data_IF_305744683478
#
_entry.id   IF_305744683478
#
_cell.length_a   1.000
_cell.length_b   1.000
_cell.length_c   1.000
_cell.angle_alpha   90.00
_cell.angle_beta   90.00
_cell.angle_gamma   90.00
#
_symmetry.space_group_name_H-M   'P 1'
#
loop_
_entity.id
_entity.type
_entity.pdbx_description
1 polymer ?
#
# COMPACT_ATOMS: atom_id res chain seq x y z
N UNK A 1 -1.85 23.19 -20.67
CA UNK A 1 -1.10 23.29 -21.63
C UNK A 1 -0.93 21.90 -23.03
N UNK A 2 -1.25 21.35 -22.54
CA UNK A 2 -1.84 20.08 -23.71
C UNK A 2 -3.09 20.75 -24.81
N UNK A 3 -3.91 21.38 -24.25
CA UNK A 3 -4.78 21.89 -24.51
C UNK A 3 -4.09 22.90 -25.89
N UNK A 4 -3.75 24.04 -25.35
CA UNK A 4 -2.97 25.00 -25.90
C UNK A 4 -2.00 23.92 -27.31
N UNK A 5 -1.41 23.03 -27.11
CA UNK A 5 -0.61 22.72 -27.69
C UNK A 5 -1.72 21.74 -28.72
N UNK A 6 -3.14 21.24 -28.56
CA UNK A 6 -4.09 20.66 -29.53
C UNK A 6 -4.66 22.05 -30.35
N UNK A 7 -5.06 23.38 -29.71
CA UNK A 7 -5.24 24.20 -30.40
C UNK A 7 -4.34 25.02 -31.31
N UNK A 8 -2.77 24.51 -31.09
CA UNK A 8 -2.10 25.50 -31.82
C UNK A 8 -1.91 24.32 -33.38
N UNK A 9 -1.94 23.15 -33.18
CA UNK A 9 -1.91 22.20 -34.04
C UNK A 9 -3.28 22.22 -34.83
N UNK A 10 -4.25 22.36 -33.91
CA UNK A 10 -5.56 22.72 -35.29
C UNK A 10 -5.28 23.80 -36.04
N UNK A 11 -4.97 24.59 -35.82
CA UNK A 11 -5.13 25.50 -35.76
C UNK A 11 -4.08 25.63 -37.11
N UNK A 12 -3.32 24.88 -37.29
CA UNK A 12 -2.16 24.75 -38.14
C UNK A 12 -2.42 23.75 -39.46
N UNK A 13 -3.97 22.93 -39.35
CA UNK A 13 -4.54 21.77 -40.02
C UNK A 13 -3.15 20.43 -39.70
N UNK A 14 -2.71 20.13 -38.55
CA UNK A 14 -2.23 19.05 -38.27
C UNK A 14 -2.59 18.64 -37.21
N UNK A 15 -2.59 17.27 -37.41
CA UNK A 15 -3.09 16.28 -36.43
C UNK A 15 -2.24 15.74 -35.81
N UNK A 16 -2.53 16.09 -34.01
CA UNK A 16 -1.45 15.09 -33.07
C UNK A 16 -2.03 13.99 -32.79
N UNK A 17 -1.17 12.77 -33.39
CA UNK A 17 -1.28 11.37 -33.14
C UNK A 17 -0.13 11.35 -31.90
N UNK A 18 -0.36 10.77 -30.83
CA UNK A 18 0.87 10.33 -29.81
C UNK A 18 0.23 9.07 -29.25
N UNK A 19 0.54 7.68 -29.93
CA UNK A 19 0.44 6.46 -29.60
C UNK A 19 1.19 5.99 -28.06
N UNK A 20 2.39 7.11 -28.19
CA UNK A 20 3.25 7.16 -26.75
C UNK A 20 3.53 8.06 -26.83
N UNK A 21 3.38 8.58 -24.91
CA UNK A 21 3.76 9.66 -24.87
C UNK A 21 4.85 10.10 -23.56
N UNK A 22 6.08 10.54 -23.98
CA UNK A 22 7.17 10.62 -23.01
C UNK A 22 7.12 11.45 -21.76
N UNK A 23 7.07 10.88 -20.71
CA UNK A 23 7.13 12.17 -19.42
C UNK A 23 7.66 11.73 -18.00
N UNK A 24 7.83 12.01 -17.65
CA UNK A 24 8.52 12.43 -16.07
C UNK A 24 7.23 11.44 -15.32
N UNK A 25 8.10 10.79 -13.97
CA UNK A 25 7.06 9.75 -13.73
C UNK A 25 6.20 10.22 -12.08
N UNK A 26 6.00 12.16 -12.93
CA UNK A 26 4.94 13.04 -11.79
C UNK A 26 3.58 11.97 -12.49
N UNK A 27 3.07 12.15 -10.80
CA UNK A 27 1.31 11.66 -11.12
C UNK A 27 0.53 12.80 -11.17
N UNK A 28 1.08 13.86 -11.32
CA UNK A 28 0.36 14.94 -12.14
C UNK A 28 0.85 15.15 -13.76
N UNK A 29 1.78 14.71 -14.06
CA UNK A 29 2.29 14.97 -15.47
C UNK A 29 1.33 13.23 -16.00
N UNK A 30 1.73 12.37 -15.31
CA UNK A 30 0.47 11.24 -15.62
C UNK A 30 -1.05 11.49 -15.96
N UNK A 31 -1.13 12.17 -14.96
CA UNK A 31 -2.90 12.71 -14.46
C UNK A 31 -3.32 13.65 -15.56
N UNK A 32 -2.44 14.67 -16.21
CA UNK A 32 -2.69 15.34 -17.64
C UNK A 32 -2.99 15.21 -18.59
N UNK A 33 -1.75 13.86 -18.77
CA UNK A 33 -1.20 13.42 -20.39
C UNK A 33 -2.72 12.27 -20.58
N UNK A 34 -3.01 11.23 -19.59
CA UNK A 34 -4.32 10.57 -19.51
C UNK A 34 -6.24 11.39 -19.44
N UNK A 35 -5.74 12.90 -18.88
CA UNK A 35 -7.04 13.27 -19.05
C UNK A 35 -7.44 13.62 -20.83
N UNK A 36 -6.07 14.50 -21.50
CA UNK A 36 -5.92 14.63 -22.71
C UNK A 36 -5.90 13.76 -23.76
N UNK A 37 -5.31 12.86 -23.53
CA UNK A 37 -5.04 11.56 -24.88
C UNK A 37 -5.13 10.51 -23.84
N UNK A 38 -6.74 10.06 -24.09
CA UNK A 38 -7.15 8.74 -23.39
C UNK A 38 -6.45 7.62 -24.24
N UNK A 39 -6.21 7.60 -25.19
CA UNK A 39 -5.32 6.27 -26.14
C UNK A 39 -3.95 6.28 -25.76
N UNK A 40 -3.27 7.43 -25.13
CA UNK A 40 -1.41 7.50 -25.50
C UNK A 40 -1.22 6.15 -24.47
N UNK A 41 -0.44 5.64 -24.83
CA UNK A 41 0.55 4.97 -23.71
C UNK A 41 1.43 5.87 -23.37
N UNK A 42 1.90 5.73 -22.16
CA UNK A 42 2.76 6.80 -21.32
C UNK A 42 4.02 5.83 -21.08
N UNK A 43 5.62 6.32 -21.57
CA UNK A 43 6.39 6.10 -21.43
C UNK A 43 7.28 6.76 -20.78
N UNK A 44 7.73 6.01 -19.78
CA UNK A 44 8.70 6.55 -18.39
C UNK A 44 9.65 7.25 -18.47
N UNK A 45 10.43 8.69 -18.70
CA UNK A 45 11.57 9.04 -18.57
C UNK A 45 12.65 8.16 -17.35
N UNK A 46 13.43 6.88 -18.20
CA UNK A 46 14.67 6.85 -17.09
C UNK A 46 15.53 8.00 -17.08
N UNK A 47 16.00 8.88 -17.37
CA UNK A 47 16.77 10.18 -17.16
C UNK A 47 15.97 10.35 -15.97
N UNK A 48 14.96 10.62 -15.73
CA UNK A 48 14.37 11.64 -15.01
C UNK A 48 14.36 10.73 -13.49
N UNK A 49 14.01 9.23 -13.57
CA UNK A 49 13.92 8.21 -12.55
C UNK A 49 15.59 8.23 -11.91
N UNK A 50 16.79 7.72 -12.93
CA UNK A 50 18.15 8.23 -12.53
C UNK A 50 18.41 9.46 -11.81
N UNK A 51 17.72 10.13 -12.38
CA UNK A 51 18.32 11.54 -11.19
C UNK A 51 17.40 11.59 -10.10
N UNK A 52 16.71 10.95 -9.89
CA UNK A 52 15.51 11.04 -8.77
C UNK A 52 16.14 9.68 -7.69
N UNK A 53 16.58 8.81 -8.28
CA UNK A 53 17.41 8.13 -7.54
C UNK A 53 18.66 8.00 -7.10
N UNK A 54 19.59 8.84 -8.22
CA UNK A 54 20.57 9.12 -7.49
C UNK A 54 20.79 10.34 -6.11
N UNK A 55 19.94 11.26 -6.34
CA UNK A 55 19.50 12.42 -5.47
C UNK A 55 18.99 11.30 -4.16
N UNK A 56 18.23 10.62 -3.81
CA UNK A 56 18.08 9.52 -3.17
C UNK A 56 19.21 8.54 -2.63
N UNK A 57 20.24 8.23 -3.27
CA UNK A 57 21.44 7.36 -2.66
C UNK A 57 22.31 8.40 -2.32
N UNK A 58 22.51 9.63 -2.75
CA UNK A 58 23.29 10.74 -2.04
C UNK A 58 22.44 11.25 -0.79
N UNK A 59 21.05 11.26 -0.06
CA UNK A 59 20.75 11.85 0.80
C UNK A 59 20.33 10.70 1.78
N UNK A 60 21.25 9.64 1.57
CA UNK A 60 20.95 8.24 2.51
C UNK A 60 22.52 7.22 2.60
N UNK A 61 23.92 8.53 2.43
CA UNK A 61 24.80 8.17 2.34
C UNK A 61 25.47 6.96 1.47
N UNK A 62 25.09 6.90 0.39
CA UNK A 62 25.15 5.56 -0.11
C UNK A 62 26.48 6.10 -1.77
N UNK A 63 26.64 7.03 -1.60
CA UNK A 63 27.29 7.59 -3.19
C UNK A 63 28.42 7.06 -3.23
N UNK A 64 29.33 6.10 -2.21
CA UNK A 64 30.46 6.11 -1.85
C UNK A 64 30.25 4.02 -2.72
N UNK A 65 29.16 3.40 -1.74
CA UNK A 65 29.04 2.43 -2.10
C UNK A 65 28.37 1.83 -3.67
N UNK A 66 27.22 3.22 -3.84
CA UNK A 66 27.13 3.06 -5.50
C UNK A 66 28.09 2.86 -6.08
N UNK A 67 28.99 3.26 -5.98
CA UNK A 67 30.29 3.85 -7.55
C UNK A 67 31.31 2.78 -7.19
N UNK A 68 31.42 2.01 -6.50
CA UNK A 68 31.96 0.95 -5.79
C UNK A 68 31.40 -0.23 -6.79
N UNK A 69 32.15 -0.80 -7.48
CA UNK A 69 31.96 -1.99 -8.36
C UNK A 69 32.00 -3.32 -7.22
N UNK A 70 32.67 -3.35 -6.39
CA UNK A 70 33.03 -4.96 -5.46
C UNK A 70 32.09 -4.50 -4.46
N UNK A 71 31.44 -3.42 -4.07
CA UNK A 71 29.95 -3.21 -3.03
C UNK A 71 29.41 -4.00 -3.47
N UNK A 72 28.43 -4.94 -2.19
CA UNK A 72 27.26 -5.90 -2.71
C UNK A 72 26.33 -5.07 -2.10
N UNK A 73 26.11 -3.86 -1.56
CA UNK A 73 25.33 -2.59 -2.03
C UNK A 73 25.28 -2.16 -3.21
N UNK A 74 26.64 -2.10 -3.69
CA UNK A 74 26.36 -1.20 -4.45
C UNK A 74 25.77 -1.84 -6.23
N UNK A 75 26.70 -3.25 -5.92
CA UNK A 75 25.66 -4.11 -6.43
C UNK A 75 23.60 -4.39 -6.56
N UNK A 76 23.55 -4.77 -5.29
CA UNK A 76 22.43 -4.59 -4.86
C UNK A 76 21.37 -3.28 -5.27
N UNK A 77 21.93 -2.20 -4.99
CA UNK A 77 21.48 -0.65 -5.81
C UNK A 77 21.04 -0.82 -7.34
N UNK A 78 22.08 -1.54 -8.00
CA UNK A 78 22.40 -1.57 -9.41
C UNK A 78 21.29 -2.53 -9.85
N UNK A 79 21.06 -3.81 -9.37
CA UNK A 79 20.02 -4.72 -9.40
C UNK A 79 18.75 -4.38 -9.44
N UNK A 80 18.38 -3.19 -8.49
CA UNK A 80 17.21 -2.11 -8.29
C UNK A 80 16.75 -1.90 -9.38
N UNK A 81 17.72 -0.90 -9.92
CA UNK A 81 17.32 -0.56 -11.27
C UNK A 81 17.03 -1.02 -12.47
N UNK A 82 17.63 -2.50 -12.30
CA UNK A 82 17.68 -3.44 -13.43
C UNK A 82 16.31 -4.07 -13.48
N UNK A 83 15.34 -4.13 -12.25
CA UNK A 83 14.08 -4.70 -12.72
C UNK A 83 13.51 -3.82 -13.66
N UNK A 84 14.07 -2.18 -14.06
CA UNK A 84 12.71 -1.72 -14.73
C UNK A 84 13.51 -1.82 -16.27
N UNK A 85 13.85 -3.05 -16.64
CA UNK A 85 14.46 -3.63 -17.64
C UNK A 85 13.78 -5.32 -18.19
N UNK A 86 12.88 -5.77 -17.01
CA UNK A 86 12.67 -7.33 -17.05
C UNK A 86 11.47 -7.11 -17.47
N UNK A 87 10.79 -7.95 -18.36
CA UNK A 87 9.36 -8.24 -18.66
C UNK A 87 8.57 -8.19 -17.37
N UNK A 88 7.10 -7.60 -17.78
CA UNK A 88 6.14 -7.72 -16.41
C UNK A 88 5.94 -9.06 -15.85
N UNK A 89 5.86 -10.07 -16.35
CA UNK A 89 5.65 -11.02 -16.04
C UNK A 89 7.33 -11.74 -15.02
N UNK A 90 8.09 -11.08 -15.49
CA UNK A 90 9.08 -11.57 -14.25
C UNK A 90 9.08 -10.37 -13.40
N UNK A 91 8.89 -9.49 -13.11
CA UNK A 91 9.31 -8.36 -12.35
C UNK A 91 8.65 -8.84 -10.80
N UNK A 92 7.60 -9.22 -10.27
CA UNK A 92 7.07 -10.04 -9.25
C UNK A 92 8.10 -10.95 -8.73
N UNK A 93 8.49 -12.24 -9.20
CA UNK A 93 9.61 -13.08 -8.65
C UNK A 93 10.86 -12.60 -8.44
N UNK A 94 11.66 -11.67 -9.47
CA UNK A 94 13.15 -10.85 -9.24
C UNK A 94 12.81 -9.61 -8.29
N UNK A 95 11.70 -9.10 -8.11
CA UNK A 95 11.41 -8.37 -7.20
C UNK A 95 11.51 -8.58 -5.71
N UNK A 96 10.91 -9.89 -4.99
CA UNK A 96 10.78 -11.15 -4.24
C UNK A 96 12.42 -10.83 -3.98
N UNK A 97 12.89 -11.86 -4.83
CA UNK A 97 14.78 -11.90 -4.98
C UNK A 97 15.52 -11.04 -4.22
N UNK A 98 15.54 -9.82 -5.11
CA UNK A 98 16.26 -8.91 -5.00
C UNK A 98 16.18 -7.92 -3.68
N UNK A 99 14.67 -8.43 -3.09
CA UNK A 99 14.13 -7.80 -1.45
C UNK A 99 15.20 -8.54 -0.44
N UNK A 100 15.30 -10.48 -0.55
CA UNK A 100 15.85 -11.45 0.05
C UNK A 100 16.94 -10.97 0.45
N UNK A 101 17.74 -10.55 -0.82
CA UNK A 101 19.16 -10.42 -1.07
C UNK A 101 19.54 -8.91 -0.82
N UNK A 102 18.55 -8.32 -0.24
CA UNK A 102 19.14 -6.97 0.78
C UNK A 102 20.00 -6.70 1.93
N UNK A 103 20.77 -6.38 1.39
CA UNK A 103 22.04 -5.99 2.81
C UNK A 103 20.96 -5.74 4.40
N UNK A 104 21.47 -6.04 5.25
CA UNK A 104 21.05 -5.48 6.90
C UNK A 104 21.49 -4.41 7.30
N UNK A 105 20.69 -3.31 6.52
CA UNK A 105 21.45 -1.95 6.66
C UNK A 105 20.28 -1.29 6.51
N UNK A 106 20.22 -0.43 7.60
CA UNK A 106 19.12 0.65 7.77
C UNK A 106 18.75 1.21 6.83
N UNK A 107 19.58 1.79 5.84
CA UNK A 107 20.06 2.57 4.32
C UNK A 107 18.90 1.48 3.42
N UNK A 108 19.31 0.61 3.18
CA UNK A 108 18.18 -0.40 2.49
C UNK A 108 16.90 -0.01 2.63
N UNK A 109 16.59 -0.09 4.23
CA UNK A 109 14.88 0.53 4.36
C UNK A 109 14.35 1.75 3.95
N UNK A 110 15.09 2.67 4.19
CA UNK A 110 15.72 4.01 3.75
C UNK A 110 15.20 4.30 2.13
N UNK A 111 16.03 3.79 1.47
CA UNK A 111 16.23 3.48 0.25
C UNK A 111 14.47 2.75 -0.80
N UNK A 112 14.33 1.90 0.12
CA UNK A 112 12.96 1.28 -0.27
C UNK A 112 11.84 1.55 -0.04
N UNK A 113 11.45 2.82 1.22
CA UNK A 113 10.13 3.13 1.40
C UNK A 113 10.51 4.72 1.67
N UNK A 114 10.61 5.17 0.49
CA UNK A 114 11.31 6.79 0.36
C UNK A 114 10.70 8.19 0.77
N UNK A 115 9.21 7.53 1.31
CA UNK A 115 7.93 8.70 1.93
C UNK A 115 8.19 9.06 3.82
N UNK A 116 8.85 7.40 4.21
CA UNK A 116 8.31 7.13 5.47
C UNK A 116 9.45 6.59 6.11
N UNK A 117 10.00 7.58 7.26
CA UNK A 117 11.05 7.59 8.33
C UNK A 117 9.80 6.81 9.48
N UNK A 118 9.85 5.44 9.10
CA UNK A 118 9.50 4.30 9.97
C UNK A 118 10.25 4.30 11.14
N UNK A 119 10.50 5.03 12.19
CA UNK A 119 10.57 4.39 13.37
C UNK A 119 9.43 3.59 13.95
N UNK A 120 10.37 2.12 14.27
CA UNK A 120 9.31 0.91 14.79
C UNK A 120 9.01 1.80 16.36
N UNK A 121 7.72 2.25 16.40
CA UNK A 121 6.77 2.54 17.03
C UNK A 121 6.28 1.36 17.59
N UNK A 122 6.82 1.15 18.79
CA UNK A 122 5.99 0.17 19.87
C UNK A 122 4.57 1.08 20.06
N UNK A 123 3.42 0.75 19.81
CA UNK A 123 2.14 1.27 20.11
C UNK A 123 1.32 0.60 21.30
N UNK A 124 1.77 -0.63 21.79
CA UNK A 124 1.21 -1.22 23.21
C UNK A 124 2.65 -2.33 23.91
N UNK A 125 3.32 -2.51 24.93
CA UNK A 125 4.14 -3.50 24.92
C UNK A 125 3.99 -4.57 25.92
N UNK A 126 2.32 -4.21 26.76
CA UNK A 126 1.89 -5.17 27.44
C UNK A 126 0.22 -5.43 27.58
N UNK A 127 -0.35 -6.61 27.90
CA UNK A 127 -1.38 -6.61 28.02
C UNK A 127 -2.45 -6.14 26.83
N UNK A 128 -2.07 -7.10 25.91
CA UNK A 128 -2.66 -7.02 24.45
C UNK A 128 -2.48 -8.17 24.07
N UNK A 129 -3.89 -8.70 23.70
CA UNK A 129 -3.50 -10.03 22.65
C UNK A 129 -4.23 -10.24 21.87
N UNK A 130 -4.15 -9.50 20.66
CA UNK A 130 -5.22 -9.09 19.33
C UNK A 130 -4.88 -10.47 18.27
N UNK A 131 -5.78 -10.96 17.94
CA UNK A 131 -6.20 -11.77 17.30
C UNK A 131 -6.01 -11.58 15.57
N UNK A 132 -6.47 -10.62 15.08
CA UNK A 132 -6.69 -9.61 13.85
C UNK A 132 -6.41 -7.97 14.18
N UNK A 133 -6.05 -7.52 13.08
CA UNK A 133 -6.16 -5.75 13.60
C UNK A 133 -6.36 -5.39 12.09
N UNK A 134 -6.79 -4.04 11.67
CA UNK A 134 -6.68 -3.18 10.85
C UNK A 134 -6.53 -1.54 11.22
N UNK A 135 -6.66 -1.01 10.12
CA UNK A 135 -6.00 0.70 9.86
C UNK A 135 -7.03 1.57 9.59
N UNK A 136 -7.69 2.18 10.37
CA UNK A 136 -8.41 3.82 9.37
C UNK A 136 -6.69 4.46 9.30
N UNK A 137 -6.05 4.61 7.97
CA UNK A 137 -5.80 5.41 7.96
C UNK A 137 -6.15 7.07 7.32
N UNK A 138 -7.33 7.30 7.51
CA UNK A 138 -8.00 8.76 6.99
C UNK A 138 -8.47 9.17 8.67
N UNK A 139 -8.73 8.36 9.11
CA UNK A 139 -8.99 9.23 10.93
C UNK A 139 -7.58 8.52 12.26
N UNK A 140 -6.76 8.15 11.73
CA UNK A 140 -5.57 7.90 11.87
C UNK A 140 -5.68 6.79 13.33
N UNK A 141 -6.89 5.75 12.81
CA UNK A 141 -7.20 4.88 13.81
C UNK A 141 -6.44 3.30 13.63
N UNK A 142 -6.31 2.77 14.58
CA UNK A 142 -5.89 1.19 14.66
C UNK A 142 -6.94 0.59 15.37
N UNK A 143 -7.83 -1.10 14.80
CA UNK A 143 -8.43 -1.94 15.23
C UNK A 143 -8.29 -3.18 15.77
N UNK A 144 -8.62 -3.56 16.64
CA UNK A 144 -8.20 -5.01 17.03
C UNK A 144 -8.76 -5.26 17.93
N UNK A 145 -9.13 -6.97 17.23
CA UNK A 145 -9.16 -7.95 18.31
C UNK A 145 -8.60 -8.01 19.58
N UNK A 146 -9.52 -8.52 20.83
CA UNK A 146 -8.58 -8.75 21.75
C UNK A 146 -9.43 -9.27 22.73
N UNK A 147 -8.38 -10.21 23.54
CA UNK A 147 -8.99 -11.23 24.40
C UNK A 147 -10.40 -12.13 24.42
N UNK A 148 -10.09 -12.80 22.54
CA UNK A 148 -11.35 -13.09 22.01
C UNK A 148 -12.44 -13.21 22.84
N UNK A 149 -12.73 -11.59 23.01
CA UNK A 149 -13.94 -11.20 23.55
C UNK A 149 -14.64 -9.99 23.34
N UNK A 150 -13.78 -8.73 22.82
CA UNK A 150 -13.74 -7.47 22.31
C UNK A 150 -13.08 -7.23 20.82
N UNK A 151 -13.66 -5.96 20.49
CA UNK A 151 -13.08 -5.26 19.14
C UNK A 151 -12.24 -3.55 19.98
N UNK A 152 -11.47 -3.52 20.06
CA UNK A 152 -10.44 -2.49 20.37
C UNK A 152 -10.33 -1.24 19.36
N UNK A 153 -10.54 -0.05 19.72
CA UNK A 153 -10.01 0.92 19.02
C UNK A 153 -9.37 1.97 19.80
N UNK A 154 -8.10 2.37 18.84
CA UNK A 154 -7.53 3.21 19.34
C UNK A 154 -6.85 4.46 18.79
N UNK A 155 -5.76 5.53 18.58
CA UNK A 155 -5.16 6.15 18.23
C UNK A 155 -3.96 5.48 17.64
N UNK A 156 -3.18 5.99 16.35
CA UNK A 156 -1.74 5.46 15.85
C UNK A 156 -0.52 5.04 17.27
N UNK A 157 -0.44 6.19 17.85
CA UNK A 157 0.18 6.50 18.85
C UNK A 157 -0.31 5.28 20.14
N UNK A 158 -1.51 4.74 19.91
CA UNK A 158 -1.85 3.90 21.34
C UNK A 158 -2.78 4.46 21.82
N UNK A 159 -3.08 5.56 22.26
CA UNK A 159 -3.48 6.61 22.99
C UNK A 159 -4.92 6.47 22.60
N UNK A 160 -5.51 6.85 24.05
CA UNK A 160 -7.50 6.56 23.75
C UNK A 160 -8.25 5.14 23.29
N UNK A 161 -7.65 4.25 24.16
CA UNK A 161 -8.34 2.69 23.40
C UNK A 161 -9.28 3.14 24.59
N UNK A 162 -10.19 2.57 23.43
CA UNK A 162 -12.13 2.46 23.91
C UNK A 162 -12.32 0.92 22.78
N UNK A 163 -12.76 0.42 23.96
CA UNK A 163 -13.58 -0.73 23.73
C UNK A 163 -14.85 -0.52 22.86
N UNK A 164 -15.38 -0.84 21.70
CA UNK A 164 -15.88 -0.78 20.58
C UNK A 164 -17.15 -1.53 20.13
N UNK A 165 -16.97 -2.85 20.04
CA UNK A 165 -17.14 -3.92 20.25
C UNK A 165 -17.34 -4.96 21.53
N UNK A 166 -18.22 -5.23 22.53
CA UNK A 166 -18.06 -6.42 24.05
C UNK A 166 -18.60 -7.88 23.35
N UNK A 167 -18.26 -8.57 24.71
CA UNK A 167 -19.32 -9.61 24.82
C UNK A 167 -19.23 -10.31 23.37
N UNK A 168 -18.44 -10.50 22.55
CA UNK A 168 -18.37 -11.08 21.14
C UNK A 168 -17.98 -12.62 21.53
N UNK A 169 -18.08 -13.82 20.84
CA UNK A 169 -17.65 -14.76 20.98
C UNK A 169 -16.29 -15.29 20.13
N UNK A 170 -15.02 -15.28 20.36
CA UNK A 170 -13.92 -15.87 19.55
C UNK A 170 -13.98 -14.66 18.22
N UNK A 171 -13.90 -13.67 18.21
CA UNK A 171 -14.01 -12.35 17.15
C UNK A 171 -12.55 -12.55 16.96
N UNK A 172 -11.87 -12.58 15.86
CA UNK A 172 -10.67 -12.84 15.01
C UNK A 172 -10.31 -12.40 13.90
N UNK A 173 -10.84 -12.38 12.76
CA UNK A 173 -10.53 -11.61 11.24
C UNK A 173 -11.35 -10.34 11.17
N UNK A 174 -10.94 -9.23 11.41
CA UNK A 174 -11.28 -8.20 11.24
C UNK A 174 -10.56 -7.52 9.89
N UNK A 175 -11.63 -6.31 9.34
CA UNK A 175 -11.83 -5.77 7.72
C UNK A 175 -12.33 -4.73 7.96
N UNK A 176 -11.64 -3.23 7.32
CA UNK A 176 -12.50 -1.92 7.20
C UNK A 176 -12.37 -1.62 5.71
N UNK A 177 -13.81 -1.40 5.83
CA UNK A 177 -14.04 -0.58 4.28
C UNK A 177 -14.18 1.04 5.08
N UNK A 178 -13.20 1.83 5.01
CA UNK A 178 -12.80 3.11 5.63
C UNK A 178 -13.54 4.15 4.57
N UNK A 179 -13.65 3.96 3.50
CA UNK A 179 -14.45 5.12 2.24
C UNK A 179 -15.69 4.90 2.87
N UNK A 180 -16.41 4.00 3.06
CA UNK A 180 -17.89 3.68 3.23
C UNK A 180 -17.91 3.41 4.84
N UNK A 181 -17.46 3.60 5.37
CA UNK A 181 -17.44 3.73 7.07
C UNK A 181 -18.27 2.05 7.51
N UNK A 182 -17.74 1.28 7.05
CA UNK A 182 -18.37 -0.14 7.14
C UNK A 182 -16.67 -1.26 7.81
N UNK A 183 -17.22 -1.67 8.84
CA UNK A 183 -15.97 -3.01 9.46
C UNK A 183 -16.83 -4.19 9.31
N UNK A 184 -15.85 -4.70 8.91
CA UNK A 184 -16.36 -6.80 9.18
C UNK A 184 -15.24 -7.23 9.67
N UNK A 185 -15.86 -8.43 10.41
CA UNK A 185 -15.25 -9.34 11.53
C UNK A 185 -15.66 -10.32 11.70
N UNK A 186 -15.14 -11.35 11.88
CA UNK A 186 -15.68 -12.73 12.21
C UNK A 186 -15.90 -12.91 13.94
N UNK A 187 -16.88 -13.48 14.17
CA UNK A 187 -17.26 -14.30 15.71
C UNK A 187 -17.32 -15.93 15.04
N UNK A 188 -16.29 -16.77 15.74
CA UNK A 188 -15.95 -18.11 15.29
C UNK A 188 -16.10 -18.83 16.61
N UNK A 189 -17.17 -18.60 17.39
CA UNK A 189 -17.91 -19.05 18.64
C UNK A 189 -18.99 -19.34 18.18
N UNK A 190 -19.59 -20.54 18.52
CA UNK A 190 -21.04 -21.04 18.02
C UNK A 190 -22.63 -20.38 18.41
N UNK A 191 -23.11 -19.78 17.67
CA UNK A 191 -22.87 -20.41 16.67
C UNK A 191 -22.18 -19.30 15.63
N UNK A 192 -21.44 -19.78 14.64
CA UNK A 192 -20.25 -19.01 13.84
C UNK A 192 -21.28 -18.08 13.15
N UNK A 193 -20.63 -16.81 12.90
CA UNK A 193 -21.23 -15.61 12.04
C UNK A 193 -19.95 -14.59 11.68
N UNK A 194 -20.41 -14.21 10.82
CA UNK A 194 -19.51 -12.78 10.17
C UNK A 194 -20.46 -11.29 10.69
N UNK A 195 -19.96 -10.51 11.03
CA UNK A 195 -20.65 -9.54 11.61
C UNK A 195 -20.48 -7.85 10.85
N UNK A 196 -21.25 -7.48 10.12
CA UNK A 196 -21.19 -6.13 9.25
C UNK A 196 -21.52 -5.00 10.55
N UNK A 197 -20.62 -4.42 10.60
CA UNK A 197 -21.04 -3.20 11.44
C UNK A 197 -20.58 -1.76 11.12
N UNK A 198 -21.39 -0.38 11.38
CA UNK A 198 -20.77 0.80 10.73
C UNK A 198 -19.71 1.46 12.02
N UNK A 199 -18.75 1.88 12.06
CA UNK A 199 -18.00 2.64 12.96
C UNK A 199 -18.13 3.27 14.08
N UNK A 200 -19.56 4.40 13.71
CA UNK A 200 -20.56 4.71 14.65
C UNK A 200 -21.29 3.75 15.69
N UNK A 201 -21.34 2.21 15.12
CA UNK A 201 -21.96 1.30 15.76
C UNK A 201 -23.74 1.84 15.48
N UNK A 202 -23.74 2.56 14.67
CA UNK A 202 -25.88 3.13 14.14
C UNK A 202 -26.25 1.99 13.54
N UNK A 203 -25.45 1.00 12.87
CA UNK A 203 -26.36 -0.35 12.41
C UNK A 203 -24.74 -1.66 12.23
N UNK A 204 -25.48 -2.91 12.82
CA UNK A 204 -25.19 -3.95 12.84
C UNK A 204 -25.68 -5.09 12.32
N UNK A 205 -25.34 -6.06 11.29
CA UNK A 205 -25.77 -7.19 11.04
C UNK A 205 -24.97 -8.42 11.28
N UNK A 206 -25.71 -9.15 11.52
CA UNK A 206 -24.93 -10.43 11.38
C UNK A 206 -25.43 -11.84 11.01
N UNK A 207 -24.39 -12.41 10.13
CA UNK A 207 -24.67 -13.27 9.05
C UNK A 207 -24.03 -14.64 9.31
N UNK A 208 -25.18 -15.59 9.90
CA UNK A 208 -24.68 -16.81 10.16
C UNK A 208 -23.98 -17.60 9.23
N UNK A 209 -23.23 -18.42 9.20
CA UNK A 209 -22.42 -19.49 8.46
C UNK A 209 -21.96 -20.77 8.98
N UNK A 210 -22.59 -21.54 7.95
CA UNK A 210 -21.76 -22.80 8.27
C UNK A 210 -20.63 -23.68 8.28
N UNK A 211 -19.72 -22.58 7.62
CA UNK A 211 -18.56 -22.59 7.24
C UNK A 211 -17.34 -22.58 8.14
N UNK A 212 -16.35 -23.23 7.87
CA UNK A 212 -15.30 -23.65 9.13
C UNK A 212 -14.75 -22.17 9.29
N UNK A 213 -13.72 -21.94 10.37
CA UNK A 213 -13.39 -21.04 11.21
C UNK A 213 -12.90 -20.14 10.16
N UNK A 214 -13.00 -18.51 10.39
CA UNK A 214 -12.47 -17.33 9.08
C UNK A 214 -11.48 -16.52 10.20
N UNK A 215 -10.04 -16.96 9.70
CA UNK A 215 -8.90 -16.14 10.09
C UNK A 215 -8.43 -15.27 9.61
N UNK A 216 -8.65 -14.99 8.66
CA UNK A 216 -8.07 -13.97 7.37
C UNK A 216 -9.62 -13.12 6.79
N UNK A 217 -9.41 -12.01 6.60
CA UNK A 217 -10.53 -10.91 5.63
C UNK A 217 -9.36 -9.95 5.63
N UNK A 218 -9.82 -9.69 4.27
CA UNK A 218 -8.96 -8.94 3.80
C UNK A 218 -10.27 -7.93 2.59
N UNK A 219 -10.21 -6.74 2.92
CA UNK A 219 -11.23 -5.90 1.60
C UNK A 219 -10.12 -5.44 1.09
N UNK A 220 -9.90 -5.80 0.07
CA UNK A 220 -8.84 -5.31 -0.82
C UNK A 220 -9.35 -3.79 -1.23
N UNK A 221 -8.51 -3.29 -1.69
CA UNK A 221 -8.68 -1.55 -2.16
C UNK A 221 -9.22 -1.72 -3.31
N UNK A 222 -10.83 -2.20 -3.79
CA UNK A 222 -11.34 -1.61 -4.76
C UNK A 222 -11.55 -3.33 -5.66
N UNK A 223 -10.76 -4.24 -5.13
CA UNK A 223 -10.98 -5.54 -5.68
C UNK A 223 -11.25 -6.59 -4.87
N UNK A 224 -12.35 -6.89 -5.07
CA UNK A 224 -12.45 -8.24 -4.51
C UNK A 224 -12.25 -9.33 -4.64
N UNK A 225 -11.52 -10.28 -4.19
CA UNK A 225 -10.80 -11.62 -3.76
C UNK A 225 -11.86 -12.39 -3.07
N UNK A 226 -12.70 -13.13 -3.51
CA UNK A 226 -13.54 -14.03 -2.94
C UNK A 226 -12.11 -15.38 -3.09
N UNK A 227 -11.73 -15.95 -2.08
CA UNK A 227 -11.21 -17.50 -2.34
C UNK A 227 -12.15 -18.35 -2.24
N UNK A 228 -12.57 -19.39 -3.39
CA UNK A 228 -13.26 -20.46 -3.02
C UNK A 228 -12.94 -21.55 -2.11
#
# INVERSE_FOLDING_TARGET
MWDLLIDVCTTQRLTLQHEVVHIDFKCAMHTAVTKTFHAATISCCRFYLGQSWWRKIQSIGLSADYKDKDSDFGKWLTHFFGLAYLSTDKIEECFVELIADAPSDDKCMKFRYPSHNYTLQTICTTGINPGGIALDYVLGHVYFTHDRTKICKCNLDGSNAVDIHTSLKFPFALGLDVTNGWMYFSENGVPRKMVISRFDLSQRQDIYTQSTVAYSLDLGFGRDYKRD
#
